data_IF_679975261584
#
_entry.id   IF_679975261584
#
_cell.length_a   1.000
_cell.length_b   1.000
_cell.length_c   1.000
_cell.angle_alpha   90.00
_cell.angle_beta   90.00
_cell.angle_gamma   90.00
#
_symmetry.space_group_name_H-M   'P 1'
#
loop_
_entity.id
_entity.type
_entity.pdbx_description
1 polymer ?
#
# COMPACT_ATOMS: atom_id res chain seq x y z
N UNK A 1 -39.99 -32.23 28.50
CA UNK A 1 -39.97 -30.96 28.37
C UNK A 1 -38.60 -30.46 27.79
N UNK A 2 -38.89 -30.67 26.04
CA UNK A 2 -38.82 -29.06 26.18
C UNK A 2 -37.35 -28.16 26.41
N UNK A 3 -36.53 -27.85 25.32
CA UNK A 3 -36.80 -27.31 24.18
C UNK A 3 -35.54 -26.65 23.20
N UNK A 4 -35.26 -26.34 21.66
CA UNK A 4 -34.10 -25.66 20.88
C UNK A 4 -32.47 -25.67 21.58
N UNK A 5 -31.87 -25.43 20.76
CA UNK A 5 -31.44 -24.97 19.55
C UNK A 5 -30.40 -25.35 18.73
N UNK A 6 -31.26 -25.51 16.95
CA UNK A 6 -30.54 -24.68 16.12
C UNK A 6 -29.38 -24.14 15.48
N UNK A 7 -29.33 -24.52 14.08
CA UNK A 7 -27.82 -24.16 13.45
C UNK A 7 -26.69 -24.74 13.70
N UNK A 8 -26.15 -25.74 11.94
CA UNK A 8 -26.26 -24.90 10.83
C UNK A 8 -25.36 -26.06 9.73
N UNK A 9 -25.94 -25.91 8.44
CA UNK A 9 -25.74 -26.59 7.27
C UNK A 9 -24.34 -27.31 7.37
N UNK A 10 -24.89 -28.38 6.41
CA UNK A 10 -24.38 -29.38 5.32
C UNK A 10 -24.16 -28.47 4.25
N UNK A 11 -22.82 -28.80 2.82
CA UNK A 11 -21.45 -29.42 2.70
C UNK A 11 -21.17 -28.89 1.65
N UNK A 12 -20.03 -29.41 1.24
CA UNK A 12 -18.91 -29.36 -0.02
C UNK A 12 -18.03 -28.79 -0.25
N UNK A 13 -16.86 -29.11 -0.33
CA UNK A 13 -15.37 -29.25 -0.45
C UNK A 13 -15.67 -29.09 -1.66
N UNK A 14 -15.17 -27.86 -2.26
CA UNK A 14 -15.16 -27.66 -3.90
C UNK A 14 -13.50 -27.47 -3.94
N UNK A 15 -13.99 -28.69 -5.51
CA UNK A 15 -12.45 -29.14 -5.67
C UNK A 15 -12.10 -27.83 -7.02
N UNK A 16 -11.29 -27.55 -6.65
CA UNK A 16 -10.43 -25.82 -8.00
C UNK A 16 -10.23 -26.84 -9.10
N UNK A 17 -10.58 -28.05 -9.53
CA UNK A 17 -10.01 -28.29 -11.07
C UNK A 17 -10.91 -28.17 -12.09
N UNK A 18 -12.14 -28.09 -11.90
CA UNK A 18 -13.04 -27.61 -13.07
C UNK A 18 -13.29 -26.38 -13.41
N UNK A 19 -11.92 -25.61 -13.55
CA UNK A 19 -12.42 -24.37 -14.62
C UNK A 19 -11.15 -24.56 -15.53
N UNK A 20 -10.50 -25.40 -16.28
CA UNK A 20 -9.46 -25.99 -17.05
C UNK A 20 -10.35 -26.88 -18.19
N UNK A 21 -11.57 -26.66 -18.29
CA UNK A 21 -12.23 -27.05 -20.00
C UNK A 21 -13.47 -26.39 -19.97
N UNK A 22 -13.19 -25.69 -21.16
CA UNK A 22 -14.17 -25.11 -22.52
C UNK A 22 -15.03 -24.25 -22.49
N UNK A 23 -14.40 -22.84 -22.66
CA UNK A 23 -14.84 -21.63 -23.68
C UNK A 23 -13.92 -21.86 -24.77
N UNK A 24 -14.31 -21.95 -25.59
CA UNK A 24 -14.24 -21.70 -27.24
C UNK A 24 -15.60 -20.90 -27.49
N UNK A 25 -15.36 -19.76 -27.23
CA UNK A 25 -16.17 -18.51 -28.19
C UNK A 25 -15.23 -17.48 -28.48
N UNK A 26 -15.07 -16.88 -29.64
CA UNK A 26 -15.43 -15.44 -30.28
C UNK A 26 -13.96 -14.58 -29.75
N UNK A 27 -13.34 -14.46 -30.75
CA UNK A 27 -12.38 -13.02 -31.00
C UNK A 27 -13.05 -12.30 -30.58
N UNK A 28 -13.46 -11.14 -29.95
CA UNK A 28 -13.39 -9.62 -30.26
C UNK A 28 -12.75 -8.68 -30.66
N UNK A 29 -13.23 -8.48 -31.99
CA UNK A 29 -12.55 -7.31 -33.09
C UNK A 29 -12.67 -6.24 -31.80
N UNK A 30 -11.81 -5.85 -31.12
CA UNK A 30 -12.02 -4.96 -30.08
C UNK A 30 -11.48 -3.74 -30.81
N UNK A 31 -12.03 -3.02 -30.87
CA UNK A 31 -12.13 -1.31 -30.93
C UNK A 31 -10.88 -0.56 -30.23
N UNK A 32 -9.86 -0.44 -30.96
CA UNK A 32 -8.76 0.01 -29.92
C UNK A 32 -9.06 1.80 -30.10
N UNK A 33 -9.49 2.21 -28.54
CA UNK A 33 -9.84 3.44 -28.25
C UNK A 33 -8.45 3.84 -27.57
N UNK A 34 -7.93 4.17 -28.79
CA UNK A 34 -7.02 5.29 -28.40
C UNK A 34 -7.22 6.42 -27.64
N UNK A 35 -6.66 6.19 -26.28
CA UNK A 35 -7.05 7.28 -25.20
C UNK A 35 -5.64 8.28 -25.37
N UNK A 36 -6.17 9.22 -26.13
CA UNK A 36 -5.57 10.89 -25.96
C UNK A 36 -4.88 10.79 -24.72
N UNK A 37 -3.52 10.76 -24.13
CA UNK A 37 -3.22 10.92 -22.89
C UNK A 37 -2.84 12.57 -23.50
N UNK A 38 -4.47 12.85 -23.02
CA UNK A 38 -4.47 14.70 -22.44
C UNK A 38 -3.37 15.28 -21.67
N UNK A 39 -2.74 16.50 -22.55
CA UNK A 39 -1.48 16.78 -21.65
C UNK A 39 -2.14 17.15 -20.29
N UNK A 40 -1.23 17.13 -19.07
CA UNK A 40 -1.39 17.31 -17.73
C UNK A 40 -1.79 19.05 -17.98
N UNK A 41 -3.14 19.25 -17.28
CA UNK A 41 -3.59 19.98 -16.79
C UNK A 41 -1.95 20.79 -15.96
N UNK A 42 -0.74 22.09 -16.25
CA UNK A 42 0.35 22.27 -15.85
C UNK A 42 -0.64 23.46 -14.92
N UNK A 43 -1.02 22.66 -13.81
CA UNK A 43 -0.98 24.08 -12.57
C UNK A 43 0.61 24.24 -11.92
N UNK A 44 1.06 25.03 -12.67
CA UNK A 44 2.63 25.61 -12.53
C UNK A 44 2.08 26.30 -10.86
N UNK A 45 2.57 25.65 -9.76
CA UNK A 45 3.10 26.29 -8.48
C UNK A 45 4.38 27.13 -8.98
N UNK A 46 3.89 28.86 -9.10
CA UNK A 46 4.74 29.39 -8.31
C UNK A 46 5.79 29.26 -7.60
N UNK A 47 6.49 28.44 -7.25
CA UNK A 47 7.41 28.68 -5.76
C UNK A 47 8.70 29.15 -5.87
N UNK A 48 9.21 29.93 -5.22
CA UNK A 48 10.58 30.70 -5.00
C UNK A 48 11.80 29.59 -4.67
N UNK A 49 11.64 28.43 -4.38
CA UNK A 49 12.62 27.37 -4.49
C UNK A 49 12.32 26.20 -5.20
N UNK A 50 11.34 26.24 -6.28
CA UNK A 50 11.14 25.76 -7.35
C UNK A 50 12.53 24.59 -7.42
N UNK A 51 13.87 25.19 -8.15
CA UNK A 51 15.05 24.62 -8.26
C UNK A 51 15.40 23.87 -7.47
N UNK A 52 15.64 24.22 -6.05
CA UNK A 52 16.04 23.62 -4.88
C UNK A 52 14.84 22.56 -4.78
N UNK A 53 13.41 22.33 -4.44
CA UNK A 53 12.50 21.24 -4.58
C UNK A 53 13.09 19.95 -5.64
N UNK A 54 13.22 20.51 -6.67
CA UNK A 54 13.34 19.91 -7.97
C UNK A 54 14.94 18.89 -7.55
N UNK A 55 15.98 19.35 -7.20
CA UNK A 55 17.31 19.23 -7.00
C UNK A 55 17.13 18.09 -5.89
N UNK A 56 16.59 18.46 -4.57
CA UNK A 56 16.22 17.39 -3.25
C UNK A 56 15.36 16.60 -3.38
N UNK A 57 14.11 16.60 -4.19
CA UNK A 57 13.88 15.20 -4.73
C UNK A 57 14.72 14.49 -6.15
N UNK A 58 15.07 14.97 -6.66
CA UNK A 58 16.43 14.09 -7.56
C UNK A 58 17.27 13.55 -6.71
N UNK A 59 17.99 14.06 -5.83
CA UNK A 59 18.83 13.62 -4.74
C UNK A 59 18.19 12.42 -3.61
N UNK A 60 16.51 13.12 -3.29
CA UNK A 60 16.25 11.58 -2.44
C UNK A 60 15.81 10.77 -3.27
N UNK A 61 15.44 10.37 -4.88
CA UNK A 61 15.24 9.22 -5.53
C UNK A 61 16.19 8.58 -6.55
N UNK A 62 17.51 8.73 -5.95
CA UNK A 62 18.64 8.33 -6.33
C UNK A 62 18.75 7.56 -6.72
N UNK A 63 18.97 5.89 -7.80
CA UNK A 63 19.40 5.00 -7.65
C UNK A 63 20.08 4.20 -6.87
N UNK A 64 19.61 2.84 -6.50
CA UNK A 64 20.29 2.39 -5.02
C UNK A 64 20.85 3.35 -3.70
N UNK A 65 19.36 4.18 -3.39
CA UNK A 65 19.01 4.84 -1.94
C UNK A 65 17.70 4.54 -2.14
N UNK A 66 17.22 4.90 -0.40
CA UNK A 66 16.11 4.99 0.07
C UNK A 66 16.25 6.09 0.70
N UNK A 67 14.91 6.50 1.79
CA UNK A 67 15.10 7.14 2.91
C UNK A 67 14.79 6.04 4.20
N UNK A 68 15.59 6.50 5.51
CA UNK A 68 15.09 5.95 6.65
C UNK A 68 14.13 6.62 7.47
N UNK A 69 12.84 5.98 7.75
CA UNK A 69 11.99 6.49 8.30
C UNK A 69 12.43 6.58 9.87
N UNK A 70 12.30 7.83 10.43
CA UNK A 70 12.94 7.96 12.06
C UNK A 70 11.50 8.55 12.78
N UNK A 71 11.22 9.07 12.37
CA UNK A 71 9.33 10.13 12.57
C UNK A 71 8.28 9.49 13.19
N UNK A 72 9.10 8.46 14.66
CA UNK A 72 7.80 7.86 15.11
C UNK A 72 7.38 8.72 16.07
N UNK A 73 5.78 8.98 16.59
CA UNK A 73 5.37 9.11 17.67
C UNK A 73 6.20 9.34 18.92
N UNK A 74 6.31 9.49 20.27
CA UNK A 74 6.70 9.49 21.44
C UNK A 74 5.63 8.17 22.04
N UNK A 75 4.34 7.75 21.35
CA UNK A 75 3.95 6.46 21.61
C UNK A 75 4.20 5.89 21.14
N UNK A 76 4.55 5.51 19.92
CA UNK A 76 5.72 4.22 19.01
C UNK A 76 6.73 4.15 19.65
N UNK A 77 7.45 5.16 20.08
CA UNK A 77 8.92 5.30 20.11
C UNK A 77 9.04 4.13 21.91
N UNK A 78 8.19 4.65 21.90
CA UNK A 78 8.00 4.09 24.07
C UNK A 78 7.74 2.53 23.74
N UNK A 79 6.69 1.94 23.14
CA UNK A 79 6.77 0.85 22.87
C UNK A 79 8.01 -0.21 22.32
N UNK A 80 8.54 0.62 21.38
CA UNK A 80 9.92 0.11 20.47
C UNK A 80 10.71 -0.24 21.78
N UNK A 81 11.35 0.98 22.75
CA UNK A 81 12.19 1.14 23.85
C UNK A 81 11.97 -0.12 24.85
N UNK A 82 10.06 -0.43 25.26
CA UNK A 82 10.11 -1.06 26.05
C UNK A 82 9.87 -2.31 25.81
N UNK A 83 10.40 -2.83 23.84
CA UNK A 83 10.40 -3.91 23.93
C UNK A 83 12.37 -4.77 24.19
N UNK A 84 12.48 -3.43 24.59
CA UNK A 84 13.99 -3.90 24.66
C UNK A 84 14.45 -3.52 25.78
N UNK A 85 13.74 -3.01 27.24
CA UNK A 85 13.79 -3.12 28.37
C UNK A 85 14.07 -1.77 28.95
N UNK A 86 13.84 -0.80 27.79
CA UNK A 86 14.43 1.06 28.20
C UNK A 86 13.54 1.91 28.40
N UNK A 87 13.38 2.43 28.98
CA UNK A 87 12.32 3.88 29.57
C UNK A 87 11.78 4.79 28.60
N UNK A 88 10.71 4.59 28.13
CA UNK A 88 10.54 6.24 27.20
C UNK A 88 11.41 7.94 27.65
N UNK A 89 12.10 7.89 28.06
CA UNK A 89 13.11 9.07 28.13
C UNK A 89 13.87 9.71 27.14
N UNK A 90 13.72 11.36 27.19
CA UNK A 90 14.38 12.00 25.81
C UNK A 90 15.77 11.16 25.69
N UNK A 91 16.22 11.24 26.58
CA UNK A 91 17.72 10.46 26.28
C UNK A 91 18.09 9.18 25.83
N UNK A 92 16.95 8.51 26.00
CA UNK A 92 16.97 7.28 25.31
C UNK A 92 16.27 7.31 23.87
N UNK A 93 15.90 7.73 23.40
CA UNK A 93 15.02 8.35 22.02
C UNK A 93 16.36 9.22 21.19
N UNK A 94 17.11 9.86 21.70
CA UNK A 94 18.00 10.42 20.69
C UNK A 94 19.26 9.52 20.94
N UNK A 95 19.14 8.28 21.72
CA UNK A 95 20.47 7.27 22.15
C UNK A 95 20.25 6.47 20.47
#
# INVERSE_FOLDING_TARGET
>A
MASTFLLRSSPAILDKSEWVKGQTLGQPSGSVVRLSVGAPSALTVSASYADELVKTAKTIASPGRGILAMDESNATCGKRLASIGLENTEANRQA
#
